data_IF_468492598203
#
_entry.id   IF_468492598203
#
_cell.length_a   1.000
_cell.length_b   1.000
_cell.length_c   1.000
_cell.angle_alpha   90.00
_cell.angle_beta   90.00
_cell.angle_gamma   90.00
#
_symmetry.space_group_name_H-M   'P 1'
#
loop_
_entity.id
_entity.type
_entity.pdbx_description
1 polymer ?
#
# COMPACT_ATOMS: atom_id res chain seq x y z
N UNK A 1 42.20 28.47 15.99
CA UNK A 1 41.66 27.72 15.12
C UNK A 1 41.02 26.51 15.73
N UNK A 2 39.26 26.57 15.52
CA UNK A 2 38.25 26.48 14.61
C UNK A 2 38.01 25.15 14.71
N UNK A 3 36.93 25.04 15.67
CA UNK A 3 35.79 24.06 16.08
C UNK A 3 34.74 24.02 15.01
N UNK A 4 34.68 24.20 14.06
CA UNK A 4 34.54 24.47 12.86
C UNK A 4 33.25 22.78 11.97
N UNK A 5 33.93 21.78 12.35
CA UNK A 5 33.97 20.44 11.44
C UNK A 5 32.83 19.99 12.14
N UNK A 6 32.17 20.23 13.15
CA UNK A 6 31.35 18.96 14.14
C UNK A 6 29.71 19.42 13.57
N UNK A 7 29.54 20.72 13.21
CA UNK A 7 28.19 20.97 12.59
C UNK A 7 27.82 20.95 11.48
N UNK A 8 28.78 20.54 10.73
CA UNK A 8 28.57 20.23 8.97
C UNK A 8 27.30 18.53 9.13
N UNK A 9 28.57 17.78 9.57
CA UNK A 9 27.87 16.63 9.98
C UNK A 9 26.47 16.23 9.99
N UNK A 10 25.90 17.00 11.30
CA UNK A 10 24.76 16.75 12.13
C UNK A 10 23.48 17.62 11.18
N UNK A 11 23.78 18.62 10.73
CA UNK A 11 23.10 19.51 9.67
C UNK A 11 23.11 18.09 8.38
N UNK A 12 23.81 17.80 7.81
CA UNK A 12 23.42 16.98 6.85
C UNK A 12 22.57 15.68 7.12
N UNK A 13 22.83 14.95 8.24
CA UNK A 13 21.93 13.52 8.65
C UNK A 13 20.89 14.26 8.93
N UNK A 14 20.25 15.53 9.77
CA UNK A 14 18.65 16.66 9.69
C UNK A 14 18.15 16.55 8.22
N UNK A 15 18.99 17.16 7.24
CA UNK A 15 18.23 17.28 5.46
C UNK A 15 18.38 16.04 5.09
N UNK A 16 19.06 14.75 5.38
CA UNK A 16 18.74 13.72 4.93
C UNK A 16 17.31 13.11 5.88
N UNK A 17 17.22 13.17 6.85
CA UNK A 17 15.91 12.63 7.28
C UNK A 17 15.02 13.78 7.29
N UNK A 18 14.53 14.78 6.86
CA UNK A 18 13.64 15.88 6.52
C UNK A 18 13.65 15.34 4.97
N UNK A 19 14.38 15.31 4.02
CA UNK A 19 14.14 14.80 2.88
C UNK A 19 13.46 13.07 2.46
N UNK A 20 13.83 12.24 3.91
CA UNK A 20 13.51 10.90 3.77
C UNK A 20 11.78 11.72 4.35
N UNK A 21 11.48 12.07 5.39
CA UNK A 21 9.82 12.79 6.00
C UNK A 21 9.41 13.36 4.49
N UNK A 22 10.26 14.19 3.75
CA UNK A 22 9.09 14.81 2.97
C UNK A 22 8.54 13.68 1.54
N UNK A 23 9.01 12.37 1.63
CA UNK A 23 8.86 11.24 0.62
C UNK A 23 7.63 10.43 1.55
N UNK A 24 7.14 10.92 2.30
CA UNK A 24 6.13 10.39 3.31
C UNK A 24 4.48 10.42 1.68
N UNK A 25 3.67 9.28 1.97
CA UNK A 25 3.53 8.49 0.76
C UNK A 25 2.16 9.57 0.21
N UNK A 26 1.64 10.51 1.45
CA UNK A 26 1.04 11.53 1.11
C UNK A 26 1.20 12.76 0.05
N UNK A 27 2.15 12.78 -0.70
CA UNK A 27 2.49 13.95 -1.30
C UNK A 27 2.66 13.17 -3.03
N UNK A 28 2.30 12.06 -3.58
CA UNK A 28 1.63 11.36 -4.55
C UNK A 28 -0.04 11.81 -5.01
N UNK A 29 -0.02 13.03 -5.02
CA UNK A 29 -1.26 13.67 -5.30
C UNK A 29 -1.13 13.37 -7.30
N UNK A 30 -2.39 12.54 -7.82
CA UNK A 30 -2.46 12.59 -9.30
C UNK A 30 -3.73 13.59 -9.95
N UNK A 31 -3.31 14.34 -10.91
CA UNK A 31 -4.64 15.14 -11.90
C UNK A 31 -5.01 14.64 -12.36
N UNK A 32 -5.43 13.45 -13.00
CA UNK A 32 -5.92 12.80 -13.72
C UNK A 32 -6.58 11.15 -13.35
N UNK A 33 -7.26 10.55 -13.37
CA UNK A 33 -7.93 8.74 -13.43
C UNK A 33 -6.57 8.04 -14.31
N UNK A 34 -6.34 6.99 -13.58
CA UNK A 34 -5.37 6.31 -14.00
C UNK A 34 -3.40 6.82 -13.39
N UNK A 35 -3.43 7.91 -13.41
CA UNK A 35 -2.26 8.02 -13.14
C UNK A 35 -1.21 7.44 -12.09
N UNK A 36 -2.10 7.46 -10.58
CA UNK A 36 -1.68 6.94 -9.34
C UNK A 36 -2.72 5.86 -8.47
N UNK A 37 -2.34 4.88 -8.39
CA UNK A 37 -2.84 3.89 -7.58
C UNK A 37 -2.34 3.76 -6.36
N UNK A 38 -3.19 3.09 -5.15
CA UNK A 38 -2.57 2.34 -3.93
C UNK A 38 -3.05 0.49 -4.17
N UNK A 39 -2.19 -0.17 -3.84
CA UNK A 39 -2.66 -1.42 -3.46
C UNK A 39 -2.75 -1.20 -2.07
N UNK A 40 -3.64 -1.42 -0.91
CA UNK A 40 -4.09 -2.11 0.09
C UNK A 40 -4.62 -3.76 0.32
N UNK A 41 -3.93 -3.94 1.61
CA UNK A 41 -4.46 -5.12 1.85
C UNK A 41 -5.34 -5.33 3.15
N UNK A 42 -6.41 -5.74 3.23
CA UNK A 42 -6.64 -5.95 4.86
C UNK A 42 -7.40 -7.31 5.19
N UNK A 43 -7.19 -8.05 5.75
CA UNK A 43 -7.89 -9.08 6.27
C UNK A 43 -9.17 -8.98 6.95
N UNK A 44 -10.16 -9.39 6.28
CA UNK A 44 -11.79 -9.16 6.36
C UNK A 44 -12.18 -10.00 7.77
N UNK A 45 -12.74 -9.06 7.99
CA UNK A 45 -13.52 -9.45 9.76
C UNK A 45 -14.42 -10.73 9.49
N UNK A 46 -14.32 -11.52 8.14
CA UNK A 46 -15.75 -12.79 8.13
C UNK A 46 -15.09 -13.18 8.07
N UNK A 47 -15.78 -14.75 8.18
CA UNK A 47 -15.64 -15.94 7.77
C UNK A 47 -16.04 -16.78 6.83
N UNK A 48 -14.93 -17.34 5.98
CA UNK A 48 -15.34 -17.60 4.89
C UNK A 48 -15.86 -19.01 4.53
N UNK A 49 -16.89 -19.75 4.40
CA UNK A 49 -17.90 -20.88 4.50
C UNK A 49 -17.65 -21.96 3.45
N UNK A 50 -17.67 -22.71 3.51
CA UNK A 50 -17.69 -23.59 2.11
C UNK A 50 -19.38 -23.97 2.20
N UNK A 51 -19.92 -23.68 0.99
CA UNK A 51 -21.14 -23.64 0.35
C UNK A 51 -22.10 -25.48 0.87
N UNK A 52 -20.64 -26.30 0.67
CA UNK A 52 -20.97 -27.81 0.64
C UNK A 52 -21.34 -28.44 1.40
N UNK A 53 -20.43 -28.29 2.41
CA UNK A 53 -20.24 -28.86 3.91
C UNK A 53 -20.35 -28.13 4.88
N UNK A 54 -20.29 -26.51 4.69
CA UNK A 54 -20.75 -25.01 5.64
C UNK A 54 -18.89 -25.31 6.77
N UNK A 55 -18.24 -26.00 6.36
CA UNK A 55 -16.72 -26.05 6.86
C UNK A 55 -16.39 -24.63 6.92
N UNK A 56 -16.19 -23.70 8.02
CA UNK A 56 -15.35 -22.66 8.03
C UNK A 56 -14.00 -23.02 7.54
N UNK A 57 -13.62 -22.27 6.49
CA UNK A 57 -12.25 -22.01 5.55
C UNK A 57 -11.19 -21.07 6.08
N UNK A 58 -11.74 -20.27 6.78
CA UNK A 58 -11.01 -18.72 7.54
C UNK A 58 -11.34 -17.80 6.73
N UNK A 59 -10.66 -16.38 7.92
CA UNK A 59 -10.63 -15.19 7.14
C UNK A 59 -9.82 -14.81 6.11
N UNK A 60 -10.66 -13.97 4.95
CA UNK A 60 -9.83 -13.72 3.76
C UNK A 60 -9.33 -12.41 4.01
N UNK A 61 -8.18 -12.17 3.01
CA UNK A 61 -7.83 -11.31 3.00
C UNK A 61 -8.22 -10.71 1.76
N UNK A 62 -9.08 -9.17 1.92
CA UNK A 62 -8.85 -8.30 0.52
C UNK A 62 -8.03 -7.44 0.36
N UNK A 63 -7.38 -7.28 -0.94
CA UNK A 63 -6.71 -6.36 -1.87
C UNK A 63 -7.71 -5.86 -2.50
N UNK A 64 -7.28 -4.77 -2.41
CA UNK A 64 -7.88 -3.37 -3.39
C UNK A 64 -6.97 -2.78 -4.11
N UNK A 65 -7.31 -2.37 -5.32
CA UNK A 65 -6.20 -1.37 -6.24
C UNK A 65 -7.22 0.21 -6.04
N UNK A 66 -6.64 1.28 -5.89
CA UNK A 66 -7.83 2.53 -5.46
C UNK A 66 -7.28 3.45 -6.21
N UNK A 67 -7.53 4.11 -6.95
CA UNK A 67 -6.97 5.02 -7.29
C UNK A 67 -7.06 6.33 -7.04
N UNK A 68 -6.11 7.18 -7.01
CA UNK A 68 -5.63 8.52 -6.53
C UNK A 68 -7.08 9.85 -6.31
N UNK A 69 -6.91 9.85 -7.76
CA UNK A 69 -8.04 11.59 -8.52
C UNK A 69 -9.05 11.17 -7.52
N UNK A 70 -10.14 9.74 -7.85
CA UNK A 70 -11.25 9.82 -8.05
C UNK A 70 -11.33 8.95 -6.64
N UNK A 71 -10.40 8.24 -5.79
CA UNK A 71 -10.84 7.54 -4.93
C UNK A 71 -11.65 6.16 -5.17
N UNK A 72 -11.70 6.02 -6.48
CA UNK A 72 -12.40 4.73 -7.11
C UNK A 72 -12.19 3.25 -6.87
N UNK A 73 -12.53 2.39 -6.58
CA UNK A 73 -11.54 1.14 -6.36
C UNK A 73 -11.48 0.87 -7.89
N UNK A 74 -10.65 0.48 -8.57
CA UNK A 74 -10.55 -0.09 -10.11
C UNK A 74 -10.46 -1.69 -9.95
N UNK A 75 -10.08 -2.24 -8.42
CA UNK A 75 -9.90 -3.54 -8.83
C UNK A 75 -9.98 -4.17 -7.53
N UNK A 76 -10.63 -5.06 -7.40
CA UNK A 76 -10.19 -6.26 -5.82
C UNK A 76 -10.14 -7.28 -6.39
N UNK A 77 -9.52 -8.18 -5.20
CA UNK A 77 -9.42 -9.74 -5.54
C UNK A 77 -9.56 -9.84 -3.69
N UNK A 78 -9.85 -11.11 -3.35
CA UNK A 78 -10.11 -12.48 -2.40
C UNK A 78 -9.14 -13.45 -2.83
N UNK A 79 -8.62 -13.94 -1.36
CA UNK A 79 -7.66 -14.83 -0.75
C UNK A 79 -7.54 -15.15 0.04
N UNK A 80 -7.95 -16.57 0.53
CA UNK A 80 -7.73 -17.26 2.16
C UNK A 80 -5.42 -16.68 2.32
N UNK A 81 -5.21 -17.03 1.65
CA UNK A 81 -3.61 -16.56 1.44
C UNK A 81 -3.38 -15.05 2.23
N UNK A 82 -2.57 -15.06 2.86
CA UNK A 82 -1.72 -13.52 3.02
C UNK A 82 -1.11 -12.85 2.18
N UNK A 83 -1.36 -11.35 2.27
CA UNK A 83 -0.97 -10.80 1.45
C UNK A 83 0.63 -10.65 0.86
N UNK A 84 0.72 -11.03 -0.71
CA UNK A 84 1.92 -11.37 -1.41
C UNK A 84 2.13 -10.31 -2.34
N UNK A 85 2.92 -10.89 -2.94
CA UNK A 85 3.42 -10.51 -4.51
C UNK A 85 2.24 -11.11 -5.58
N UNK A 86 1.92 -12.36 -5.45
CA UNK A 86 0.55 -12.91 -6.29
C UNK A 86 -0.59 -11.96 -6.05
N UNK A 87 -0.80 -11.83 -4.77
CA UNK A 87 -2.33 -10.74 -4.61
C UNK A 87 -1.67 -9.39 -5.23
N UNK A 88 -0.78 -9.37 -5.43
CA UNK A 88 -0.92 -7.49 -6.13
C UNK A 88 -0.55 -7.80 -7.68
N UNK A 89 -0.35 -8.74 -8.33
CA UNK A 89 -0.04 -9.41 -9.43
C UNK A 89 -1.93 -9.50 -10.21
N UNK A 90 -2.47 -10.17 -9.19
CA UNK A 90 -4.07 -10.86 -9.38
C UNK A 90 -4.46 -9.24 -9.15
N UNK A 91 -4.46 -8.64 -8.40
CA UNK A 91 -5.11 -7.24 -8.45
C UNK A 91 -5.17 -6.34 -9.61
N UNK A 92 -3.60 -5.98 -9.85
CA UNK A 92 -3.17 -5.67 -11.35
C UNK A 92 -4.19 -5.70 -12.33
N UNK A 93 -3.78 -7.61 -12.63
CA UNK A 93 -4.38 -8.16 -13.72
C UNK A 93 -5.93 -7.68 -14.04
N UNK A 94 -6.81 -8.02 -12.88
CA UNK A 94 -8.23 -7.52 -12.35
C UNK A 94 -8.70 -6.58 -13.36
N UNK A 95 -7.82 -5.30 -13.04
CA UNK A 95 -7.84 -4.23 -13.54
C UNK A 95 -8.53 -3.53 -14.68
N UNK A 96 -7.44 -4.69 -15.62
CA UNK A 96 -6.88 -4.31 -17.10
C UNK A 96 -7.16 -5.31 -18.26
#
# INVERSE_FOLDING_TARGET
MSNSSKNQKTESKSIKIESIEKFTLSQMKSSFPFEVAYIDHTQSDIDLVNTKNRTVLGRPWLTLLIDESSRSVLALTLSLDSPSFVSNMKVIRECV
#
